data_IF_079294629572
#
_entry.id   IF_079294629572
#
_cell.length_a   1.000
_cell.length_b   1.000
_cell.length_c   1.000
_cell.angle_alpha   90.00
_cell.angle_beta   90.00
_cell.angle_gamma   90.00
#
_symmetry.space_group_name_H-M   'P 1'
#
loop_
_entity.id
_entity.type
_entity.pdbx_description
1 polymer ?
#
# COMPACT_ATOMS: atom_id res chain seq x y z
N UNK A 1 25.88 -1.36 -18.99
CA UNK A 1 26.41 -1.38 -17.79
C UNK A 1 24.97 -1.34 -17.13
N UNK A 2 24.63 -2.27 -16.29
CA UNK A 2 23.37 -2.52 -15.03
C UNK A 2 23.58 -1.19 -14.15
N UNK A 3 22.01 -0.41 -13.57
CA UNK A 3 22.15 0.20 -13.17
C UNK A 3 22.52 -0.79 -11.66
N UNK A 4 22.57 0.98 -10.50
CA UNK A 4 22.32 0.07 -9.03
C UNK A 4 21.60 -0.73 -8.38
N UNK A 5 20.41 -0.24 -9.04
CA UNK A 5 19.31 -0.39 -8.74
C UNK A 5 18.86 -2.23 -9.28
N UNK A 6 19.47 -2.40 -10.56
CA UNK A 6 19.14 -3.61 -11.27
C UNK A 6 20.18 -4.54 -10.86
N UNK A 7 21.54 -4.22 -9.94
CA UNK A 7 22.21 -5.18 -9.78
C UNK A 7 21.53 -5.62 -8.07
N UNK A 8 21.25 -4.60 -7.57
CA UNK A 8 20.04 -5.19 -6.21
C UNK A 8 19.08 -6.18 -6.29
N UNK A 9 18.28 -5.95 -7.31
CA UNK A 9 17.12 -6.78 -7.88
C UNK A 9 17.55 -8.40 -7.86
N UNK A 10 18.74 -8.18 -8.91
CA UNK A 10 18.85 -9.25 -9.59
C UNK A 10 19.47 -10.29 -8.62
N UNK A 11 20.24 -9.49 -7.31
CA UNK A 11 20.81 -10.21 -5.96
C UNK A 11 20.05 -10.69 -4.97
N UNK A 12 18.62 -9.91 -5.14
CA UNK A 12 17.24 -10.43 -4.21
C UNK A 12 16.59 -11.67 -4.74
N UNK A 13 16.74 -11.28 -6.05
CA UNK A 13 15.66 -12.28 -6.83
C UNK A 13 16.96 -13.53 -6.99
N UNK A 14 18.13 -13.51 -6.82
CA UNK A 14 19.34 -14.77 -6.78
C UNK A 14 18.88 -15.14 -5.29
N UNK A 15 18.61 -14.61 -4.07
CA UNK A 15 18.68 -15.07 -2.57
C UNK A 15 17.29 -15.60 -2.42
N UNK A 16 16.35 -14.91 -3.11
CA UNK A 16 14.65 -15.71 -3.18
C UNK A 16 14.65 -17.15 -3.70
N UNK A 17 15.39 -17.14 -5.01
CA UNK A 17 15.90 -18.51 -5.82
C UNK A 17 16.63 -19.17 -5.21
N UNK A 18 17.31 -19.19 -4.22
CA UNK A 18 17.89 -20.09 -3.20
C UNK A 18 17.42 -20.66 -2.18
N UNK A 19 16.51 -20.02 -2.11
CA UNK A 19 15.48 -20.18 -0.41
C UNK A 19 14.31 -21.01 -0.76
N UNK A 20 13.52 -20.60 -2.28
CA UNK A 20 12.47 -21.02 -3.18
C UNK A 20 12.85 -22.59 -3.36
N UNK A 21 12.24 -23.41 -2.79
CA UNK A 21 11.87 -24.41 -3.73
C UNK A 21 11.25 -24.88 -4.90
N UNK A 22 10.48 -23.62 -5.40
CA UNK A 22 9.75 -23.74 -6.17
C UNK A 22 9.83 -22.34 -6.92
N UNK A 23 10.66 -22.16 -8.21
CA UNK A 23 10.77 -21.00 -8.47
C UNK A 23 10.31 -20.69 -10.04
N UNK A 24 9.26 -21.75 -10.73
CA UNK A 24 8.42 -21.66 -11.67
C UNK A 24 7.09 -21.60 -11.53
N UNK A 25 6.38 -21.26 -12.18
CA UNK A 25 4.75 -21.25 -12.31
C UNK A 25 4.45 -22.54 -12.16
N UNK A 26 5.20 -23.42 -13.22
CA UNK A 26 4.29 -24.01 -13.52
C UNK A 26 4.79 -25.82 -12.57
N UNK A 27 5.56 -25.19 -11.35
CA UNK A 27 5.95 -25.81 -10.17
C UNK A 27 4.78 -26.01 -9.24
N UNK A 28 3.89 -24.70 -9.31
CA UNK A 28 3.15 -24.73 -7.97
C UNK A 28 2.01 -25.40 -8.30
N UNK A 29 1.64 -25.60 -7.20
CA UNK A 29 0.20 -27.09 -7.12
C UNK A 29 -0.87 -26.04 -7.52
N UNK A 30 -1.70 -27.25 -8.14
CA UNK A 30 -3.09 -26.84 -8.40
C UNK A 30 -3.31 -24.67 -9.04
N UNK A 31 -2.13 -24.42 -9.44
CA UNK A 31 -2.04 -23.75 -10.06
C UNK A 31 -2.73 -23.45 -11.57
N UNK A 32 -3.50 -22.33 -12.01
CA UNK A 32 -4.28 -22.54 -13.44
C UNK A 32 -3.32 -22.40 -14.69
N UNK A 33 -2.48 -21.52 -14.02
CA UNK A 33 -1.16 -21.07 -15.47
C UNK A 33 -0.13 -21.61 -15.26
N UNK A 34 0.14 -22.10 -16.59
CA UNK A 34 1.44 -23.04 -17.01
C UNK A 34 2.78 -22.14 -17.04
N UNK A 35 2.46 -20.97 -17.13
CA UNK A 35 4.01 -20.10 -17.35
C UNK A 35 3.20 -18.29 -16.66
N UNK A 36 4.37 -17.63 -16.91
CA UNK A 36 4.55 -16.08 -16.66
C UNK A 36 3.86 -15.53 -17.67
N UNK A 37 4.19 -16.10 -18.53
CA UNK A 37 3.56 -15.16 -20.13
C UNK A 37 1.79 -15.21 -19.80
N UNK A 38 1.13 -16.73 -19.93
CA UNK A 38 -0.16 -16.75 -19.76
C UNK A 38 -0.93 -15.65 -18.58
N UNK A 39 -0.13 -15.44 -17.15
CA UNK A 39 -0.67 -14.95 -16.23
C UNK A 39 -0.73 -13.30 -16.83
N UNK A 40 0.60 -13.44 -17.59
CA UNK A 40 0.45 -11.36 -17.96
C UNK A 40 -0.48 -11.23 -19.34
N UNK A 41 -0.61 -12.12 -19.59
CA UNK A 41 -1.91 -12.17 -21.12
C UNK A 41 -3.45 -12.23 -19.74
N UNK A 42 -3.60 -13.22 -19.49
CA UNK A 42 -4.90 -13.33 -18.50
C UNK A 42 -5.10 -11.71 -17.63
N UNK A 43 -3.48 -11.11 -17.41
CA UNK A 43 -4.05 -10.06 -16.82
C UNK A 43 -4.23 -8.74 -17.93
N UNK A 44 -3.91 -8.59 -18.86
CA UNK A 44 -3.80 -7.95 -19.88
C UNK A 44 -5.24 -8.20 -20.61
N UNK A 45 -5.94 -9.36 -20.61
CA UNK A 45 -7.50 -9.66 -21.22
C UNK A 45 -8.27 -9.35 -19.85
N UNK A 46 -8.13 -8.75 -18.75
CA UNK A 46 -8.70 -8.72 -18.09
C UNK A 46 -9.51 -9.70 -17.14
N UNK A 47 -8.85 -11.07 -17.43
CA UNK A 47 -10.14 -12.02 -16.89
C UNK A 47 -9.18 -11.94 -15.38
N UNK A 48 -8.11 -12.31 -14.74
CA UNK A 48 -7.66 -11.95 -13.30
C UNK A 48 -7.25 -10.17 -13.13
N UNK A 49 -7.46 -9.93 -12.08
CA UNK A 49 -6.77 -8.94 -10.85
C UNK A 49 -5.96 -9.18 -10.14
N UNK A 50 -5.16 -8.63 -9.82
CA UNK A 50 -4.03 -8.41 -8.74
C UNK A 50 -4.25 -7.70 -7.35
N UNK A 51 -4.47 -8.30 -6.58
CA UNK A 51 -4.16 -7.53 -5.11
C UNK A 51 -2.95 -7.83 -4.48
N UNK A 52 -2.18 -6.93 -3.60
CA UNK A 52 -1.29 -7.05 -2.83
C UNK A 52 -1.06 -6.53 -1.36
N UNK A 53 -1.37 -7.30 -0.24
CA UNK A 53 -1.29 -7.49 0.86
C UNK A 53 -0.19 -6.59 1.42
N UNK A 54 -0.38 -5.12 1.70
CA UNK A 54 0.83 -4.47 2.11
C UNK A 54 1.79 -4.96 3.33
N UNK A 55 2.99 -5.17 2.91
CA UNK A 55 4.36 -5.42 4.10
C UNK A 55 5.33 -4.61 3.52
N UNK A 56 5.74 -3.44 5.08
CA UNK A 56 6.76 -2.83 5.23
C UNK A 56 7.90 -3.52 4.62
N UNK A 57 8.08 -4.20 4.99
CA UNK A 57 9.54 -4.89 4.91
C UNK A 57 9.77 -5.54 3.69
N UNK A 58 8.75 -5.61 2.81
CA UNK A 58 9.26 -6.03 1.23
C UNK A 58 9.73 -4.50 0.16
N UNK A 59 9.40 -3.65 1.08
CA UNK A 59 9.53 -2.68 -0.15
C UNK A 59 11.01 -2.61 0.05
N UNK A 60 12.20 -2.89 1.15
CA UNK A 60 13.55 -2.74 0.29
C UNK A 60 14.06 -4.34 -0.34
N UNK A 61 13.06 -4.99 -0.47
CA UNK A 61 13.27 -5.65 -1.42
C UNK A 61 13.16 -5.58 -2.83
N UNK A 62 12.02 -5.51 -2.66
CA UNK A 62 10.96 -5.38 -4.61
C UNK A 62 11.16 -4.03 -5.05
N UNK A 63 11.68 -3.24 -4.06
CA UNK A 63 11.74 -1.51 -4.72
C UNK A 63 13.30 -1.70 -5.48
N UNK A 64 13.07 -0.08 -5.67
CA UNK A 64 14.06 0.62 -6.28
C UNK A 64 14.54 1.92 -4.84
N UNK A 65 15.72 2.31 -4.70
CA UNK A 65 15.94 3.04 -3.88
C UNK A 65 14.78 4.30 -3.41
N UNK A 66 14.26 4.42 -4.58
CA UNK A 66 13.17 5.63 -4.89
C UNK A 66 11.67 5.66 -4.37
N UNK A 67 11.66 4.31 -4.19
CA UNK A 67 10.47 3.60 -4.15
C UNK A 67 10.58 3.60 -2.00
N UNK A 68 11.77 3.22 -1.56
CA UNK A 68 12.18 3.20 -0.30
C UNK A 68 12.03 4.48 0.18
N UNK A 69 12.63 5.36 -0.59
CA UNK A 69 12.55 6.62 0.04
C UNK A 69 11.30 7.61 -0.11
N UNK A 70 10.18 7.29 -0.94
CA UNK A 70 8.98 7.41 -0.86
C UNK A 70 8.44 6.84 -0.30
N UNK A 71 8.32 6.05 0.36
CA UNK A 71 7.64 4.72 1.19
C UNK A 71 8.00 5.42 2.79
N UNK A 72 9.24 5.95 2.70
CA UNK A 72 9.50 6.51 4.09
C UNK A 72 9.07 8.29 4.40
N UNK A 73 9.13 8.84 3.45
CA UNK A 73 8.16 10.35 3.12
C UNK A 73 7.07 10.19 3.49
N UNK A 74 6.36 8.88 2.88
CA UNK A 74 4.67 8.62 3.24
C UNK A 74 4.11 8.53 4.42
N UNK A 75 5.39 7.84 5.04
CA UNK A 75 5.49 7.29 6.52
C UNK A 75 5.54 8.38 7.29
N UNK A 76 6.27 9.22 7.29
CA UNK A 76 6.77 10.33 8.05
C UNK A 76 5.76 11.91 8.25
N UNK A 77 4.81 11.76 7.07
CA UNK A 77 4.05 13.04 6.83
C UNK A 77 2.68 12.86 7.79
N UNK A 78 2.38 11.68 8.72
CA UNK A 78 1.39 11.36 9.51
C UNK A 78 1.67 11.61 11.13
N UNK A 79 3.26 11.36 11.11
CA UNK A 79 3.56 11.62 12.11
C UNK A 79 4.42 13.49 12.43
N UNK A 80 4.57 13.59 11.46
CA UNK A 80 4.83 15.10 11.60
C UNK A 80 3.45 15.97 11.69
N UNK A 81 2.36 15.35 11.13
CA UNK A 81 1.42 16.27 11.47
C UNK A 81 1.00 16.20 12.87
N UNK A 82 1.08 14.57 13.24
CA UNK A 82 0.62 14.59 15.01
C UNK A 82 1.89 15.15 15.88
N UNK A 83 3.22 15.19 15.64
CA UNK A 83 3.61 16.11 16.34
C UNK A 83 3.36 17.66 16.28
N UNK A 84 3.07 18.19 15.30
CA UNK A 84 2.36 19.56 15.02
C UNK A 84 1.44 19.64 16.14
N UNK A 85 0.11 18.59 15.85
CA UNK A 85 -1.03 18.67 16.97
C UNK A 85 -0.63 19.08 18.46
N UNK A 86 0.83 18.53 18.33
CA UNK A 86 0.99 18.46 20.22
C UNK A 86 1.57 19.46 20.40
N UNK A 87 3.03 20.24 19.06
CA UNK A 87 3.21 21.21 19.57
C UNK A 87 2.05 22.44 19.53
N UNK A 88 1.07 22.62 19.36
CA UNK A 88 -0.01 23.60 18.77
C UNK A 88 -1.01 23.18 20.12
N UNK A 89 -1.00 22.15 20.28
CA UNK A 89 -1.83 22.01 21.96
C UNK A 89 -1.48 22.80 23.03
N UNK A 90 -0.19 22.66 22.64
CA UNK A 90 0.61 23.37 24.33
C UNK A 90 0.59 24.87 23.62
N UNK A 91 0.68 25.21 23.08
CA UNK A 91 0.81 26.87 22.26
C UNK A 91 -0.28 27.70 22.24
N UNK A 92 -1.29 26.70 21.98
CA UNK A 92 -2.49 27.93 22.13
C UNK A 92 -3.51 27.46 23.92
N UNK A 93 -2.64 26.07 24.74
CA UNK A 93 -3.68 25.39 26.05
C UNK A 93 -4.45 25.06 25.55
N UNK A 94 -5.19 24.30 24.55
CA UNK A 94 -6.09 23.73 23.72
C UNK A 94 -6.13 22.05 23.75
N UNK A 95 -6.32 21.48 24.60
CA UNK A 95 -6.44 20.15 24.42
C UNK A 95 -7.03 19.43 22.99
N UNK A 96 -8.19 20.05 23.03
CA UNK A 96 -8.60 19.45 21.72
C UNK A 96 -7.58 19.23 20.34
N UNK A 97 -6.44 19.81 20.58
CA UNK A 97 -5.89 19.58 19.15
C UNK A 97 -5.06 18.60 19.29
N UNK A 98 -5.17 17.60 20.62
CA UNK A 98 -4.57 16.21 20.88
C UNK A 98 -5.50 15.32 20.21
N UNK A 99 -6.84 15.69 19.84
CA UNK A 99 -8.01 14.57 19.26
C UNK A 99 -7.45 14.77 17.58
N UNK A 100 -6.93 15.66 17.50
CA UNK A 100 -6.00 15.87 15.64
C UNK A 100 -5.12 14.53 15.58
N UNK A 101 -4.31 14.46 16.99
CA UNK A 101 -3.36 13.30 17.07
C UNK A 101 -3.85 12.18 16.96
N UNK A 102 -5.06 11.46 17.57
CA UNK A 102 -6.04 10.61 17.24
C UNK A 102 -6.34 10.55 16.28
N UNK A 103 -6.86 11.33 15.18
CA UNK A 103 -8.09 11.37 14.50
C UNK A 103 -6.76 10.93 13.18
N UNK A 104 -5.60 11.30 13.10
CA UNK A 104 -4.04 11.03 12.29
C UNK A 104 -4.24 9.50 11.91
N UNK A 105 -4.14 8.68 13.09
CA UNK A 105 -3.98 7.68 13.41
C UNK A 105 -5.32 6.64 12.88
N UNK A 106 -6.22 7.29 13.04
CA UNK A 106 -7.45 6.65 12.70
C UNK A 106 -7.56 6.78 11.09
N UNK A 107 -7.10 7.94 10.42
CA UNK A 107 -7.03 8.01 9.03
C UNK A 107 -5.89 6.92 8.60
N UNK A 108 -4.73 7.25 9.02
CA UNK A 108 -4.19 5.92 8.50
C UNK A 108 -4.89 4.41 8.99
N UNK A 109 -5.46 4.09 9.94
CA UNK A 109 -6.02 2.57 10.08
C UNK A 109 -6.99 2.10 9.16
N UNK A 110 -8.07 2.89 8.93
CA UNK A 110 -9.09 3.09 7.83
C UNK A 110 -8.34 2.63 6.73
N UNK A 111 -7.14 2.95 6.51
CA UNK A 111 -6.32 2.99 5.09
C UNK A 111 -6.25 0.91 4.75
N UNK A 112 -6.86 0.37 5.94
CA UNK A 112 -6.81 -0.89 5.69
C UNK A 112 -7.50 -2.04 4.80
N UNK A 113 -7.07 -2.96 4.00
CA UNK A 113 -7.51 -3.62 3.08
C UNK A 113 -9.22 -4.24 3.41
N UNK A 114 -9.27 -4.46 4.82
CA UNK A 114 -10.85 -4.72 5.08
C UNK A 114 -11.64 -3.98 4.85
N UNK A 115 -11.18 -2.72 4.57
CA UNK A 115 -12.10 -1.39 4.93
C UNK A 115 -12.42 -0.72 3.80
N UNK A 116 -11.92 -1.03 2.97
CA UNK A 116 -11.75 0.16 1.00
C UNK A 116 -13.16 -0.16 0.79
N UNK A 117 -14.09 -0.91 0.84
CA UNK A 117 -15.67 -0.78 0.66
C UNK A 117 -16.68 0.45 0.66
N UNK A 118 -16.55 0.78 1.95
CA UNK A 118 -17.46 1.46 2.36
C UNK A 118 -16.64 2.88 2.73
N UNK A 119 -15.78 2.97 2.81
CA UNK A 119 -15.42 3.81 3.52
C UNK A 119 -14.86 5.16 2.40
N UNK A 120 -14.64 4.85 1.07
CA UNK A 120 -14.53 6.07 -0.04
C UNK A 120 -15.72 6.65 -0.16
N UNK A 121 -16.88 5.68 -0.02
CA UNK A 121 -18.24 6.47 0.06
C UNK A 121 -19.03 7.78 0.87
N UNK A 122 -18.41 6.65 2.12
CA UNK A 122 -18.30 7.37 3.50
C UNK A 122 -17.24 9.25 3.79
N UNK A 123 -16.32 8.92 2.95
CA UNK A 123 -15.32 9.83 2.95
C UNK A 123 -15.73 10.66 2.24
N UNK A 124 -16.14 10.54 0.61
CA UNK A 124 -16.48 11.69 -0.11
C UNK A 124 -17.64 12.50 0.57
N UNK A 125 -18.77 11.70 1.31
CA UNK A 125 -20.07 12.07 1.89
C UNK A 125 -19.38 13.64 3.14
N UNK A 126 -18.55 12.57 4.12
CA UNK A 126 -17.76 13.40 5.29
C UNK A 126 -16.62 15.07 4.29
N UNK A 127 -16.20 14.82 3.49
CA UNK A 127 -15.84 16.39 3.04
C UNK A 127 -16.86 17.41 3.54
N UNK A 128 -18.02 17.17 2.68
CA UNK A 128 -18.56 18.98 2.29
C UNK A 128 -19.09 19.40 4.32
N UNK A 129 -19.46 18.58 4.94
CA UNK A 129 -19.87 18.94 6.65
C UNK A 129 -18.30 19.62 7.08
N UNK A 130 -17.27 18.23 6.44
CA UNK A 130 -15.85 18.94 7.23
C UNK A 130 -15.13 19.98 6.62
N UNK A 131 -15.35 20.61 5.74
CA UNK A 131 -14.77 21.35 5.02
C UNK A 131 -15.54 22.79 5.90
N UNK A 132 -16.85 22.67 5.60
CA UNK A 132 -17.98 23.27 6.35
C UNK A 132 -17.60 24.14 8.09
N UNK A 133 -17.61 23.07 9.10
CA UNK A 133 -17.21 22.92 9.94
C UNK A 133 -15.88 23.04 10.40
N UNK A 134 -15.04 23.38 9.27
CA UNK A 134 -13.09 23.90 9.41
C UNK A 134 -13.72 25.70 9.31
N UNK A 135 -14.50 25.84 8.71
CA UNK A 135 -14.75 27.30 8.76
C UNK A 135 -15.01 28.10 9.83
N UNK A 136 -15.92 27.55 10.72
CA UNK A 136 -16.99 27.81 11.84
C UNK A 136 -16.19 27.59 13.17
N UNK A 137 -15.07 26.21 12.92
CA UNK A 137 -13.74 26.27 14.48
C UNK A 137 -12.87 25.49 13.85
N UNK A 138 -12.01 26.73 14.15
CA UNK A 138 -10.51 25.90 13.75
C UNK A 138 -10.20 24.30 14.39
N UNK A 139 -10.18 24.35 14.97
CA UNK A 139 -9.73 23.25 16.57
C UNK A 139 -10.04 21.72 15.30
N UNK A 140 -11.81 21.91 15.54
CA UNK A 140 -12.39 20.74 14.11
C UNK A 140 -11.43 20.86 12.81
N UNK A 141 -11.25 21.76 12.38
CA UNK A 141 -10.40 21.67 11.46
C UNK A 141 -9.42 21.15 10.97
N UNK A 142 -8.50 21.10 11.99
CA UNK A 142 -7.35 20.76 12.55
C UNK A 142 -7.64 19.42 12.31
N UNK A 143 -8.55 18.78 13.33
CA UNK A 143 -8.90 17.33 13.44
C UNK A 143 -9.00 16.65 12.50
N UNK A 144 -10.01 16.98 11.20
CA UNK A 144 -10.55 16.68 9.96
C UNK A 144 -9.54 16.98 9.16
N UNK A 145 -8.20 17.49 9.04
CA UNK A 145 -7.35 17.98 8.06
C UNK A 145 -6.43 16.49 8.50
N UNK A 146 -6.47 16.52 9.81
CA UNK A 146 -5.13 15.60 10.31
C UNK A 146 -5.96 13.73 10.12
N UNK A 147 -7.42 13.43 10.36
CA UNK A 147 -7.48 12.22 9.45
C UNK A 147 -7.11 12.12 8.16
N UNK A 148 -7.89 13.40 7.14
CA UNK A 148 -7.34 12.88 5.79
C UNK A 148 -6.03 12.90 5.64
N UNK A 149 -5.26 13.50 5.71
CA UNK A 149 -3.87 13.80 5.95
C UNK A 149 -3.25 12.08 6.17
N UNK A 150 -3.76 11.57 7.50
CA UNK A 150 -3.57 9.76 7.47
C UNK A 150 -4.13 8.96 6.12
N UNK A 151 -5.11 8.93 6.25
CA UNK A 151 -5.90 8.47 5.14
C UNK A 151 -5.23 8.43 3.80
N UNK A 152 -4.82 9.81 3.42
CA UNK A 152 -4.08 9.85 2.09
C UNK A 152 -3.15 9.08 2.01
N UNK A 153 -1.99 9.51 3.21
CA UNK A 153 -0.75 9.17 3.30
C UNK A 153 -0.42 7.62 3.36
N UNK A 154 -1.38 6.86 4.05
CA UNK A 154 -1.52 5.59 4.10
C UNK A 154 -1.96 4.60 2.87
N UNK A 155 -3.07 5.30 2.29
CA UNK A 155 -3.64 4.89 1.32
C UNK A 155 -2.53 5.38 -0.03
N UNK A 156 -1.73 6.27 -0.28
CA UNK A 156 -0.92 6.14 -1.29
C UNK A 156 0.47 5.42 -1.06
N UNK A 157 0.62 5.03 -0.02
CA UNK A 157 1.72 4.04 0.24
C UNK A 157 1.30 2.62 -0.06
N UNK A 158 -0.47 2.55 -0.07
CA UNK A 158 -0.38 1.02 -0.17
C UNK A 158 -0.87 0.99 -1.47
N UNK A 159 -1.10 1.92 -2.31
CA UNK A 159 -1.35 2.14 -3.32
C UNK A 159 -0.25 1.70 -4.56
N UNK A 160 0.67 2.52 -3.57
CA UNK A 160 1.66 2.21 -4.39
C UNK A 160 2.86 0.86 -3.98
N UNK A 161 2.93 0.26 -3.26
CA UNK A 161 3.16 -0.81 -2.59
C UNK A 161 2.26 -1.69 -3.85
N UNK A 162 1.25 -1.52 -3.90
CA UNK A 162 0.51 -2.44 -4.53
C UNK A 162 1.00 -2.56 -6.19
N UNK A 163 1.22 -1.35 -6.44
CA UNK A 163 1.71 -1.38 -8.32
C UNK A 163 3.13 -1.89 -8.33
N UNK A 164 4.03 -1.67 -7.23
CA UNK A 164 5.51 -2.28 -7.08
C UNK A 164 5.20 -3.64 -7.24
N UNK A 165 4.50 -4.41 -6.40
CA UNK A 165 4.91 -5.79 -6.40
C UNK A 165 3.68 -6.32 -7.54
N UNK A 166 2.68 -5.62 -8.08
CA UNK A 166 1.86 -6.07 -9.65
C UNK A 166 3.23 -6.14 -10.67
N UNK A 167 4.00 -4.80 -10.74
CA UNK A 167 5.30 -4.69 -11.58
C UNK A 167 6.52 -5.64 -11.43
N UNK A 168 6.85 -6.26 -10.04
CA UNK A 168 7.46 -7.06 -10.06
C UNK A 168 7.18 -8.29 -10.15
N UNK A 169 5.91 -8.58 -9.81
CA UNK A 169 5.38 -10.21 -10.01
C UNK A 169 5.44 -10.38 -11.64
N UNK A 170 5.04 -9.78 -11.97
CA UNK A 170 5.16 -9.71 -13.89
C UNK A 170 6.32 -9.45 -14.44
N UNK A 171 7.14 -9.34 -13.84
CA UNK A 171 8.81 -9.30 -14.95
C UNK A 171 9.77 -10.51 -14.53
N UNK A 172 9.04 -10.94 -13.12
CA UNK A 172 9.94 -12.07 -12.80
C UNK A 172 9.87 -12.77 -12.42
N UNK A 173 9.39 -14.42 -13.16
CA UNK A 173 8.67 -15.83 -12.35
C UNK A 173 9.08 -16.05 -10.71
N UNK A 174 10.40 -15.98 -10.42
CA UNK A 174 11.30 -15.57 -8.86
C UNK A 174 10.45 -14.94 -8.11
N UNK A 175 10.21 -13.86 -8.26
CA UNK A 175 9.11 -12.68 -7.97
C UNK A 175 7.78 -13.17 -7.35
N UNK A 176 7.44 -13.75 -8.35
CA UNK A 176 5.93 -14.20 -8.75
C UNK A 176 5.40 -15.32 -7.67
N UNK A 177 6.49 -15.91 -7.77
CA UNK A 177 6.78 -17.16 -7.26
C UNK A 177 6.53 -17.01 -5.79
N UNK A 178 7.49 -16.60 -4.72
CA UNK A 178 8.04 -15.62 -3.96
C UNK A 178 6.42 -15.27 -3.45
N UNK A 179 5.63 -14.07 -4.07
CA UNK A 179 4.89 -13.03 -3.82
C UNK A 179 3.49 -13.91 -3.25
N UNK A 180 3.35 -15.16 -4.58
CA UNK A 180 2.31 -15.71 -4.27
C UNK A 180 2.11 -16.68 -3.10
N UNK A 181 3.27 -17.28 -2.92
CA UNK A 181 3.34 -18.64 -2.03
C UNK A 181 3.53 -17.93 -0.62
N UNK A 182 4.50 -16.52 -0.45
CA UNK A 182 4.03 -15.43 0.75
C UNK A 182 2.47 -14.81 1.33
N UNK A 183 1.32 -15.60 0.51
CA UNK A 183 0.38 -14.73 0.50
C UNK A 183 0.52 -13.10 0.43
N UNK A 184 1.44 -12.71 -0.54
CA UNK A 184 1.51 -11.12 -0.46
C UNK A 184 0.95 -10.72 -1.49
N UNK A 185 0.78 -11.52 -3.01
CA UNK A 185 -0.18 -11.49 -4.09
C UNK A 185 -0.73 -12.17 -4.21
N UNK A 186 -2.43 -11.41 -4.24
CA UNK A 186 -3.81 -12.08 -4.07
C UNK A 186 -4.31 -12.18 -5.74
N UNK A 187 -4.36 -12.77 -6.12
CA UNK A 187 -4.75 -13.11 -7.35
C UNK A 187 -6.17 -13.61 -7.59
N UNK A 188 -7.76 -12.66 -8.31
CA UNK A 188 -8.80 -12.72 -8.25
C UNK A 188 -9.32 -13.14 -9.84
N UNK A 189 -9.78 -14.04 -10.28
CA UNK A 189 -10.39 -14.53 -10.80
C UNK A 189 -11.80 -13.42 -11.03
N UNK A 190 -11.94 -12.85 -12.23
CA UNK A 190 -13.29 -11.83 -12.68
C UNK A 190 -14.01 -12.08 -13.09
N UNK A 191 -14.12 -13.77 -13.81
CA UNK A 191 -15.14 -14.33 -13.70
C UNK A 191 -16.22 -14.73 -12.69
N UNK A 192 -15.29 -15.86 -12.02
CA UNK A 192 -15.75 -16.77 -10.71
C UNK A 192 -16.08 -15.61 -9.48
N UNK A 193 -14.72 -14.63 -9.40
CA UNK A 193 -14.79 -14.16 -8.37
C UNK A 193 -14.20 -14.62 -7.22
N UNK A 194 -13.69 -16.05 -7.55
CA UNK A 194 -12.82 -16.29 -6.76
C UNK A 194 -11.36 -16.22 -6.86
N UNK A 195 -10.55 -15.86 -5.59
CA UNK A 195 -9.47 -16.20 -5.57
C UNK A 195 -8.80 -17.49 -5.61
N UNK A 196 -7.48 -17.29 -6.14
CA UNK A 196 -6.66 -18.04 -7.04
C UNK A 196 -5.39 -18.31 -5.96
#
# INVERSE_FOLDING_TARGET
MKSVDEKRLSRNERKISEWLELSSVSELPEFPFSSLEEIKCAKQSGDISFAAVYRWNLIGVLGTRADTIISYLGSLVPLLISITFIVVSFIASNLYYLVGTLSTAFGLALTSSYIRGCVYTLLGLCWIPGIYFAFRNPALSWVIGGFYAGYISGGMIRWRFGRLVETRALQSEVFFCYLYLNKVLIIKDNKTGMLI
#
